data_IF_388906551814
#
_entry.id   IF_388906551814
#
_cell.length_a   1.000
_cell.length_b   1.000
_cell.length_c   1.000
_cell.angle_alpha   90.00
_cell.angle_beta   90.00
_cell.angle_gamma   90.00
#
_symmetry.space_group_name_H-M   'P 1'
#
loop_
_entity.id
_entity.type
_entity.pdbx_description
1 polymer ?
#
# COMPACT_ATOMS: atom_id res chain seq x y z
N UNK A 1 19.24 -3.31 -24.98
CA UNK A 1 19.00 -5.00 -24.06
C UNK A 1 18.92 -4.26 -22.75
N UNK A 2 19.45 -3.57 -22.13
CA UNK A 2 18.94 -2.95 -20.89
C UNK A 2 17.62 -2.98 -20.22
N UNK A 3 17.13 -2.03 -21.02
CA UNK A 3 16.04 -1.52 -20.42
C UNK A 3 14.65 -2.90 -20.80
N UNK A 4 14.82 -3.80 -21.73
CA UNK A 4 14.44 -5.11 -21.45
C UNK A 4 14.43 -6.02 -20.26
N UNK A 5 15.84 -6.15 -19.88
CA UNK A 5 15.61 -6.63 -18.70
C UNK A 5 15.53 -6.17 -17.57
N UNK A 6 15.63 -4.69 -17.36
CA UNK A 6 14.82 -3.83 -16.32
C UNK A 6 13.61 -4.02 -16.11
N UNK A 7 12.68 -4.06 -17.13
CA UNK A 7 11.32 -4.15 -17.42
C UNK A 7 11.21 -5.90 -17.03
N UNK A 8 11.64 -7.01 -17.20
CA UNK A 8 11.44 -8.26 -17.01
C UNK A 8 11.68 -8.48 -15.09
N UNK A 9 13.42 -7.80 -15.02
CA UNK A 9 13.00 -7.62 -13.19
C UNK A 9 12.01 -7.40 -12.47
N UNK A 10 11.89 -5.85 -12.77
CA UNK A 10 10.28 -5.32 -12.45
C UNK A 10 9.35 -6.15 -12.39
N UNK A 11 8.73 -6.57 -13.69
CA UNK A 11 7.75 -7.38 -13.37
C UNK A 11 7.44 -8.67 -12.49
N UNK A 12 9.29 -9.44 -12.52
CA UNK A 12 9.22 -10.64 -11.64
C UNK A 12 8.57 -9.93 -10.13
N UNK A 13 9.73 -8.67 -10.16
CA UNK A 13 9.74 -8.56 -8.33
C UNK A 13 7.99 -8.08 -7.94
N UNK A 14 7.00 -7.33 -8.96
CA UNK A 14 6.24 -6.83 -8.47
C UNK A 14 5.02 -8.26 -8.51
N UNK A 15 4.97 -9.31 -9.24
CA UNK A 15 4.50 -10.81 -9.33
C UNK A 15 4.75 -11.33 -7.57
N UNK A 16 6.08 -11.28 -7.60
CA UNK A 16 6.57 -12.07 -5.80
C UNK A 16 6.04 -11.13 -4.82
N UNK A 17 6.10 -9.82 -4.92
CA UNK A 17 5.55 -8.60 -4.10
C UNK A 17 3.94 -8.94 -3.72
N UNK A 18 3.30 -9.15 -4.82
CA UNK A 18 2.07 -9.35 -4.70
C UNK A 18 1.42 -10.76 -4.32
N UNK A 19 2.46 -11.77 -4.46
CA UNK A 19 2.25 -13.01 -3.93
C UNK A 19 2.11 -13.53 -2.26
N UNK A 20 3.72 -12.65 -2.39
CA UNK A 20 3.90 -12.46 -0.76
C UNK A 20 3.08 -11.39 0.53
N UNK A 21 2.45 -10.30 -0.33
CA UNK A 21 1.09 -9.96 0.08
C UNK A 21 -0.03 -10.39 0.14
N UNK A 22 -0.57 -11.47 -0.79
CA UNK A 22 -1.53 -11.92 -0.50
C UNK A 22 -1.31 -12.74 0.62
N UNK A 23 -0.25 -13.65 0.55
CA UNK A 23 0.03 -14.93 1.99
C UNK A 23 0.07 -14.18 3.19
N UNK A 24 0.33 -12.87 3.55
CA UNK A 24 0.82 -12.02 4.41
C UNK A 24 -0.77 -11.62 4.89
N UNK A 25 -1.95 -11.20 3.57
CA UNK A 25 -3.01 -10.76 4.20
C UNK A 25 -3.96 -12.05 4.66
N UNK A 26 -3.81 -12.89 3.86
CA UNK A 26 -4.39 -14.34 4.36
C UNK A 26 -4.03 -15.27 5.77
N UNK A 27 -2.76 -14.88 6.43
CA UNK A 27 -1.84 -15.28 6.94
C UNK A 27 -2.72 -14.21 8.34
N UNK A 28 -2.97 -13.13 8.17
CA UNK A 28 -3.45 -12.14 9.33
C UNK A 28 -4.98 -12.18 9.44
N UNK A 29 -5.51 -12.79 8.13
CA UNK A 29 -6.99 -12.92 8.38
C UNK A 29 -7.10 -14.02 9.12
N UNK A 30 -6.82 -15.22 8.87
CA UNK A 30 -6.98 -16.48 9.65
C UNK A 30 -6.60 -15.94 11.19
N UNK A 31 -5.43 -15.15 11.65
CA UNK A 31 -5.25 -14.92 13.02
C UNK A 31 -6.37 -14.03 13.72
N UNK A 32 -7.78 -14.46 13.36
CA UNK A 32 -8.55 -13.57 14.17
C UNK A 32 -8.53 -13.01 15.84
N UNK A 33 -7.51 -13.75 16.18
CA UNK A 33 -8.19 -13.81 17.53
C UNK A 33 -7.34 -12.26 18.41
N UNK A 34 -6.47 -11.85 17.87
CA UNK A 34 -5.49 -10.50 18.04
C UNK A 34 -5.78 -8.77 17.50
N UNK A 35 -7.16 -9.15 17.23
CA UNK A 35 -7.37 -7.19 17.05
C UNK A 35 -6.98 -6.28 18.03
N UNK A 36 -6.17 -6.26 18.53
CA UNK A 36 -5.58 -4.70 18.95
C UNK A 36 -5.76 -3.81 18.41
N UNK A 37 -5.33 -2.50 18.69
CA UNK A 37 -5.05 -1.27 18.28
C UNK A 37 -4.02 -1.28 16.76
N UNK A 38 -2.65 -1.91 17.05
CA UNK A 38 -1.66 -2.48 16.01
C UNK A 38 -1.87 -3.35 15.28
N UNK A 39 -3.08 -3.76 15.16
CA UNK A 39 -3.55 -4.92 14.00
C UNK A 39 -3.82 -4.41 13.04
N UNK A 40 -4.99 -3.39 13.58
CA UNK A 40 -5.28 -1.98 12.28
C UNK A 40 -4.77 -1.41 12.10
N UNK A 41 -3.58 -0.55 12.24
CA UNK A 41 -2.80 -0.26 11.65
C UNK A 41 -1.91 -1.19 10.36
N UNK A 42 -1.57 -2.24 11.15
CA UNK A 42 -0.86 -2.96 10.26
C UNK A 42 -1.98 -3.87 9.04
N UNK A 43 -3.29 -3.93 9.59
CA UNK A 43 -4.32 -4.11 8.13
C UNK A 43 -4.03 -3.01 6.94
N UNK A 44 -4.23 -1.84 7.40
CA UNK A 44 -4.45 -0.40 6.90
C UNK A 44 -3.12 -0.37 5.51
N UNK A 45 -2.01 -1.09 6.57
CA UNK A 45 -0.58 -0.58 6.03
C UNK A 45 -0.45 -1.63 4.78
N UNK A 46 -0.88 -2.80 4.95
CA UNK A 46 -1.07 -3.89 4.08
C UNK A 46 -2.12 -4.22 3.24
N UNK A 47 -3.25 -3.16 3.26
CA UNK A 47 -4.40 -3.06 2.30
C UNK A 47 -3.67 -1.66 1.25
N UNK A 48 -2.65 -0.62 1.55
CA UNK A 48 -2.00 0.17 0.98
C UNK A 48 -0.70 -0.63 0.50
N UNK A 49 -0.48 -1.03 0.64
CA UNK A 49 0.56 -2.03 -0.07
C UNK A 49 0.33 -2.82 -1.21
N UNK A 50 -0.83 -3.49 -0.98
CA UNK A 50 -1.75 -4.61 -2.31
C UNK A 50 -2.14 -3.33 -3.34
N UNK A 51 -2.65 -2.22 -2.63
CA UNK A 51 -3.51 -1.09 -3.14
C UNK A 51 -2.23 -0.37 -4.60
N UNK A 52 -0.98 0.16 -4.18
CA UNK A 52 0.26 0.33 -4.28
C UNK A 52 0.46 -0.69 -5.62
N UNK A 53 0.64 -1.95 -5.29
CA UNK A 53 0.85 -3.00 -6.32
C UNK A 53 -0.22 -3.19 -7.62
N UNK A 54 -1.24 -2.96 -7.32
CA UNK A 54 -2.84 -3.28 -8.02
C UNK A 54 -2.09 -1.80 -9.21
N UNK A 55 -2.08 -1.04 -8.76
CA UNK A 55 -2.12 0.27 -9.71
C UNK A 55 -1.17 0.67 -10.43
N UNK A 56 0.24 0.08 -9.53
CA UNK A 56 1.82 -0.77 -10.37
C UNK A 56 1.11 -1.56 -11.96
N UNK A 57 0.10 -2.31 -11.50
CA UNK A 57 -0.23 -3.54 -13.08
C UNK A 57 -1.40 -2.60 -14.11
N UNK A 58 -2.20 -1.93 -13.14
CA UNK A 58 -3.05 -0.93 -13.97
C UNK A 58 -2.28 -0.03 -15.00
N UNK A 59 -1.38 0.71 -14.12
CA UNK A 59 -0.27 1.56 -14.89
C UNK A 59 0.45 0.70 -16.57
N UNK A 60 1.10 -0.21 -16.06
CA UNK A 60 1.33 -1.68 -17.33
C UNK A 60 0.27 -1.74 -18.10
N UNK A 61 -0.61 -2.16 -17.51
CA UNK A 61 -1.91 -2.34 -19.01
C UNK A 61 -2.42 -1.56 -19.39
N UNK A 62 -2.21 0.25 -19.29
CA UNK A 62 -2.43 1.80 -19.20
C UNK A 62 -1.18 1.94 -20.61
N UNK A 63 -0.08 1.29 -20.07
CA UNK A 63 0.95 1.73 -20.92
C UNK A 63 0.93 1.29 -22.38
N UNK A 64 0.13 0.22 -22.95
CA UNK A 64 -0.14 -0.51 -24.32
C UNK A 64 -0.45 0.92 -24.91
N UNK A 65 0.29 0.48 -26.14
CA UNK A 65 0.04 1.52 -27.10
C UNK A 65 -1.42 1.96 -27.57
N UNK A 66 -2.03 1.01 -27.77
CA UNK A 66 -3.51 1.10 -28.40
C UNK A 66 -4.45 1.93 -27.21
N UNK A 67 -4.06 2.03 -26.21
CA UNK A 67 -4.66 2.61 -25.45
C UNK A 67 -4.98 3.93 -24.89
N UNK A 68 -3.76 4.44 -26.01
CA UNK A 68 -3.30 5.94 -25.62
C UNK A 68 -3.86 6.80 -26.73
N UNK A 69 -4.75 6.25 -27.70
CA UNK A 69 -5.17 7.08 -28.80
C UNK A 69 -6.66 7.73 -28.21
N UNK A 70 -7.15 6.63 -27.14
CA UNK A 70 -8.77 6.23 -26.89
C UNK A 70 -9.50 7.40 -25.62
N UNK A 71 -8.66 7.43 -24.85
CA UNK A 71 -9.39 8.04 -24.11
C UNK A 71 -7.69 8.92 -23.02
N UNK A 72 -7.27 9.93 -22.86
CA UNK A 72 -6.82 10.88 -22.21
C UNK A 72 -6.57 11.07 -20.76
N UNK A 73 -8.23 11.44 -20.22
CA UNK A 73 -8.47 11.48 -19.03
C UNK A 73 -8.49 9.87 -18.61
N UNK A 74 -8.34 9.22 -19.24
CA UNK A 74 -8.31 7.61 -18.14
C UNK A 74 -6.60 7.48 -17.81
N UNK A 75 -5.87 7.55 -18.61
CA UNK A 75 -3.96 8.05 -18.61
C UNK A 75 -3.99 8.96 -17.17
N UNK A 76 -5.16 9.83 -17.43
CA UNK A 76 -4.30 10.86 -16.18
C UNK A 76 -5.06 10.49 -15.10
N UNK A 77 -6.21 9.99 -14.74
CA UNK A 77 -6.93 9.51 -13.60
C UNK A 77 -5.87 8.26 -12.96
N UNK A 78 -5.68 7.45 -13.77
CA UNK A 78 -4.58 5.77 -13.38
C UNK A 78 -3.50 6.86 -12.94
N UNK A 79 -2.61 7.51 -13.63
CA UNK A 79 -1.47 7.84 -13.38
C UNK A 79 -1.42 8.67 -11.54
N UNK A 80 -2.96 9.78 -11.73
CA UNK A 80 -2.83 10.46 -10.22
C UNK A 80 -3.32 9.37 -9.14
N UNK A 81 -4.11 8.48 -9.59
CA UNK A 81 -4.11 7.19 -8.47
C UNK A 81 -2.71 6.55 -8.08
N UNK A 82 -2.03 6.45 -8.82
CA UNK A 82 -0.49 5.76 -8.57
C UNK A 82 0.02 6.95 -7.93
N UNK A 83 0.43 7.76 -8.02
CA UNK A 83 0.63 8.62 -6.89
C UNK A 83 0.08 8.79 -6.03
N UNK A 84 -1.44 8.47 -5.57
CA UNK A 84 -2.18 9.12 -4.24
C UNK A 84 -1.52 7.30 -3.56
N UNK A 85 -1.58 6.35 -4.25
CA UNK A 85 -1.19 5.02 -3.44
C UNK A 85 -0.06 4.97 -3.03
N UNK A 86 0.86 5.81 -3.92
CA UNK A 86 2.18 5.48 -3.64
C UNK A 86 2.95 6.41 -1.94
N UNK A 87 2.12 7.41 -2.46
CA UNK A 87 2.00 8.77 -1.40
C UNK A 87 1.69 8.19 0.29
N UNK A 88 0.20 7.50 -0.27
CA UNK A 88 -0.43 6.59 1.22
C UNK A 88 0.28 5.44 1.80
N UNK A 89 0.54 4.63 0.93
CA UNK A 89 1.76 3.94 1.20
C UNK A 89 2.99 4.30 2.16
N UNK A 90 3.42 5.55 2.05
CA UNK A 90 4.88 6.11 2.93
C UNK A 90 4.13 6.39 4.31
N UNK A 91 2.64 7.57 4.07
CA UNK A 91 2.27 7.90 5.18
C UNK A 91 1.66 6.39 5.96
N UNK A 92 1.15 5.66 5.88
CA UNK A 92 0.78 4.30 6.52
C UNK A 92 2.52 3.54 7.20
N UNK A 93 3.33 3.60 6.34
CA UNK A 93 4.75 3.47 7.34
C UNK A 93 5.26 4.17 8.47
N UNK A 94 5.02 5.63 8.04
CA UNK A 94 5.25 6.52 8.96
C UNK A 94 4.32 6.24 10.34
N UNK A 95 3.01 6.34 9.56
CA UNK A 95 1.96 5.71 11.04
C UNK A 95 2.24 4.63 11.84
N UNK A 96 2.49 3.80 11.23
CA UNK A 96 3.25 2.86 12.17
C UNK A 96 4.55 2.86 12.86
N UNK A 97 5.28 3.74 12.54
CA UNK A 97 6.36 3.87 13.05
C UNK A 97 6.76 4.89 14.06
N UNK A 98 5.67 5.75 14.21
CA UNK A 98 4.91 6.66 14.93
C UNK A 98 4.27 6.18 16.09
N UNK A 99 3.53 5.11 15.36
CA UNK A 99 2.88 4.73 16.71
C UNK A 99 3.15 3.52 17.71
N UNK A 100 4.45 2.91 17.27
CA UNK A 100 5.62 1.73 17.67
C UNK A 100 6.30 3.23 18.68
N UNK A 101 6.72 4.34 18.17
CA UNK A 101 7.37 5.53 18.72
C UNK A 101 6.62 5.74 20.31
N UNK A 102 5.53 6.18 19.98
CA UNK A 102 4.56 6.70 21.02
C UNK A 102 4.16 5.07 21.86
N UNK A 103 4.00 4.00 21.39
CA UNK A 103 3.91 3.16 22.55
C UNK A 103 5.05 2.80 23.51
N UNK A 104 6.07 3.35 23.16
CA UNK A 104 7.58 2.91 23.95
C UNK A 104 7.65 4.61 24.51
N UNK A 105 7.38 5.24 24.25
CA UNK A 105 7.61 6.85 25.42
C UNK A 105 6.80 7.24 26.37
N UNK A 106 5.48 6.76 25.50
CA UNK A 106 4.06 7.14 26.55
C UNK A 106 2.94 5.67 26.57
N UNK A 107 3.52 5.24 27.53
CA UNK A 107 2.67 4.12 27.48
C UNK A 107 1.48 3.79 28.40
N UNK A 108 1.37 5.31 28.84
CA UNK A 108 0.06 5.68 29.41
C UNK A 108 -0.85 6.69 28.91
N UNK A 109 -0.58 6.84 27.21
CA UNK A 109 -1.80 8.30 26.42
C UNK A 109 -2.27 7.41 25.52
N UNK A 110 -2.15 5.46 25.48
CA UNK A 110 -2.30 5.21 23.94
C UNK A 110 -3.46 4.90 23.82
N UNK A 111 -4.44 5.13 25.47
CA UNK A 111 -5.95 5.05 25.46
C UNK A 111 -6.84 6.01 24.96
N UNK A 112 -6.28 7.35 24.75
CA UNK A 112 -7.16 8.55 24.27
C UNK A 112 -6.51 8.84 22.65
N UNK A 113 -5.57 8.25 22.03
CA UNK A 113 -4.98 9.03 21.05
C UNK A 113 -6.28 7.84 20.01
N UNK A 114 -6.71 9.06 19.37
CA UNK A 114 -7.86 9.15 18.28
C UNK A 114 -7.59 8.20 17.30
N UNK A 115 -8.00 6.73 17.54
CA UNK A 115 -7.97 5.91 16.39
C UNK A 115 -8.30 6.54 14.63
N UNK A 116 -9.00 7.22 14.98
CA UNK A 116 -9.71 8.20 13.63
C UNK A 116 -8.52 9.00 12.95
N UNK A 117 -7.51 9.48 14.06
CA UNK A 117 -6.63 10.55 13.25
C UNK A 117 -5.47 9.95 12.85
N UNK A 118 -5.09 8.97 13.08
CA UNK A 118 -4.39 7.66 12.72
C UNK A 118 -4.95 7.48 11.21
N UNK A 119 -6.11 6.78 11.48
CA UNK A 119 -6.87 6.72 9.92
C UNK A 119 -6.81 7.38 8.96
N UNK A 120 -7.50 9.13 9.53
CA UNK A 120 -7.36 10.09 8.31
C UNK A 120 -5.84 10.76 8.21
N UNK A 121 -4.98 10.39 9.01
CA UNK A 121 -3.55 10.86 8.36
C UNK A 121 -3.08 9.85 7.41
N UNK A 122 -3.32 8.25 7.52
CA UNK A 122 -3.04 7.56 6.41
C UNK A 122 -3.68 7.46 5.02
N UNK A 123 -5.14 7.68 5.44
CA UNK A 123 -5.86 7.89 3.47
C UNK A 123 -6.64 9.15 3.47
#
# INVERSE_FOLDING_TARGET
MHYQIAVIINFLGHCISMVALLIAFFLFLCLRSIRCLRNIIHWNLITAFILRNATWFIVQMTMSPEVHESNVIWCRLVTASFNYFHSTNFFWMFGEGCYLHTAIVLTYSTDKLRKWMFICIGW
#
